data_IF_997473135086
#
_entry.id   IF_997473135086
#
_cell.length_a   1.000
_cell.length_b   1.000
_cell.length_c   1.000
_cell.angle_alpha   90.00
_cell.angle_beta   90.00
_cell.angle_gamma   90.00
#
_symmetry.space_group_name_H-M   'P 1'
#
loop_
_entity.id
_entity.type
_entity.pdbx_description
1 polymer ?
#
# COMPACT_ATOMS: atom_id res chain seq x y z
N UNK A 1 -17.94 19.86 -8.85
CA UNK A 1 -17.11 19.05 -8.99
C UNK A 1 -17.92 18.11 -7.33
N UNK A 2 -18.96 16.85 -7.82
CA UNK A 2 -19.85 16.67 -7.00
C UNK A 2 -19.41 15.14 -7.22
N UNK A 3 -19.06 14.81 -5.62
CA UNK A 3 -18.93 13.38 -5.75
C UNK A 3 -20.62 12.36 -5.58
N UNK A 4 -21.67 13.01 -5.85
CA UNK A 4 -22.94 12.53 -5.57
C UNK A 4 -23.06 11.24 -5.72
N UNK A 5 -22.74 10.95 -7.67
CA UNK A 5 -22.98 9.79 -8.48
C UNK A 5 -22.55 8.61 -7.71
N UNK A 6 -21.48 8.80 -6.36
CA UNK A 6 -20.68 8.21 -6.14
C UNK A 6 -21.05 7.72 -4.75
N UNK A 7 -22.07 8.46 -4.40
CA UNK A 7 -22.96 7.73 -3.55
C UNK A 7 -24.21 7.50 -4.08
N UNK A 8 -24.65 7.27 -4.89
CA UNK A 8 -25.44 6.39 -5.43
C UNK A 8 -24.85 4.88 -5.85
N UNK A 9 -23.87 4.83 -6.80
CA UNK A 9 -23.10 3.83 -6.65
C UNK A 9 -23.13 2.49 -5.23
N UNK A 10 -22.90 3.61 -4.31
CA UNK A 10 -22.26 3.03 -3.07
C UNK A 10 -23.68 2.41 -2.64
N UNK A 11 -24.65 2.86 -2.50
CA UNK A 11 -26.12 2.93 -2.12
C UNK A 11 -26.07 1.38 -2.67
N UNK A 12 -25.90 1.26 -4.17
CA UNK A 12 -26.32 0.42 -4.62
C UNK A 12 -25.58 -1.13 -4.39
N UNK A 13 -24.36 -0.96 -4.02
CA UNK A 13 -23.58 -1.79 -3.76
C UNK A 13 -23.32 -2.46 -1.79
N UNK A 14 -24.58 -1.19 -1.11
CA UNK A 14 -24.89 -1.59 0.27
C UNK A 14 -26.01 -2.68 0.05
N UNK A 15 -26.80 -2.83 -0.99
CA UNK A 15 -27.70 -2.62 -0.88
C UNK A 15 -27.80 -4.32 -1.92
N UNK A 16 -26.38 -4.36 -2.80
CA UNK A 16 -26.86 -6.12 -3.16
C UNK A 16 -25.67 -7.12 -1.96
N UNK A 17 -25.78 -6.06 -0.66
CA UNK A 17 -24.62 -7.33 0.04
C UNK A 17 -25.26 -8.51 0.33
N UNK A 18 -24.82 -9.26 0.25
CA UNK A 18 -24.92 -11.05 0.62
C UNK A 18 -24.99 -10.84 2.31
N UNK A 19 -25.18 -12.46 2.59
CA UNK A 19 -25.51 -12.67 4.16
C UNK A 19 -23.95 -12.10 4.78
N UNK A 20 -24.43 -11.79 6.36
CA UNK A 20 -23.42 -11.47 6.50
C UNK A 20 -21.94 -12.48 6.98
N UNK A 21 -20.86 -11.60 7.03
CA UNK A 21 -19.72 -12.68 6.94
C UNK A 21 -19.16 -13.28 8.40
N UNK A 22 -18.55 -14.56 7.79
CA UNK A 22 -17.74 -14.76 9.49
C UNK A 22 -17.54 -13.71 10.16
N UNK A 23 -18.26 -13.94 11.93
CA UNK A 23 -16.96 -12.90 12.92
C UNK A 23 -16.08 -13.94 13.18
N UNK A 24 -14.82 -12.77 13.28
CA UNK A 24 -13.78 -13.11 13.52
C UNK A 24 -13.55 -12.52 15.08
N UNK A 25 -12.94 -12.89 15.55
CA UNK A 25 -11.99 -12.06 17.42
C UNK A 25 -11.58 -10.89 16.62
N UNK A 26 -11.97 -9.82 17.79
CA UNK A 26 -11.72 -8.68 17.49
C UNK A 26 -9.86 -8.66 17.67
N UNK A 27 -9.41 -7.78 16.61
CA UNK A 27 -7.92 -7.36 16.77
C UNK A 27 -7.53 -6.42 17.47
N UNK A 28 -7.28 -6.24 19.12
CA UNK A 28 -7.14 -5.70 20.56
C UNK A 28 -6.17 -4.37 19.68
N UNK A 29 -4.91 -4.57 19.27
CA UNK A 29 -4.14 -3.56 18.56
C UNK A 29 -4.62 -2.56 17.35
N UNK A 30 -4.82 -1.01 17.45
CA UNK A 30 -5.53 -0.46 16.16
C UNK A 30 -4.00 -0.12 15.49
N UNK A 31 -2.83 -0.38 15.26
CA UNK A 31 -1.98 -0.10 14.36
C UNK A 31 -1.78 -1.85 13.98
N UNK A 32 -2.00 -3.18 14.53
CA UNK A 32 -2.02 -4.66 13.54
C UNK A 32 -2.94 -4.41 13.03
N UNK A 33 -4.27 -3.68 13.87
CA UNK A 33 -5.73 -4.23 12.67
C UNK A 33 -5.32 -3.34 11.52
N UNK A 34 -4.74 -2.08 11.80
CA UNK A 34 -4.61 -1.58 10.56
C UNK A 34 -3.41 -1.93 9.09
N UNK A 35 -2.08 -2.78 9.79
CA UNK A 35 -1.75 -3.74 9.04
C UNK A 35 -2.31 -4.83 8.41
N UNK A 36 -3.15 -5.41 9.02
CA UNK A 36 -4.23 -6.53 8.96
C UNK A 36 -4.89 -6.02 7.55
N UNK A 37 -5.89 -5.08 7.96
CA UNK A 37 -6.91 -4.55 6.82
C UNK A 37 -5.92 -4.41 5.66
N UNK A 38 -4.65 -3.73 5.33
CA UNK A 38 -4.28 -3.52 4.13
C UNK A 38 -3.72 -4.81 3.76
N UNK A 39 -3.05 -5.70 4.09
CA UNK A 39 -2.43 -6.86 4.10
C UNK A 39 -3.60 -8.07 3.46
N UNK A 40 -4.82 -7.55 3.96
CA UNK A 40 -5.75 -8.82 3.55
C UNK A 40 -6.22 -8.29 2.10
N UNK A 41 -6.51 -6.49 2.48
CA UNK A 41 -7.09 -6.69 0.95
C UNK A 41 -6.09 -6.58 -0.32
N UNK A 42 -4.57 -6.51 0.10
CA UNK A 42 -3.83 -7.32 -1.09
C UNK A 42 -4.25 -8.67 -1.48
N UNK A 43 -4.01 -9.47 -0.20
CA UNK A 43 -4.55 -10.96 -0.84
C UNK A 43 -5.99 -11.22 -1.13
N UNK A 44 -7.09 -10.33 -1.31
CA UNK A 44 -8.23 -10.46 -1.47
C UNK A 44 -9.02 -11.21 -0.06
N UNK A 45 -8.43 -11.29 1.08
CA UNK A 45 -8.96 -12.05 1.74
C UNK A 45 -9.77 -11.11 2.59
N UNK A 46 -11.35 -11.33 2.37
CA UNK A 46 -12.21 -10.49 2.92
C UNK A 46 -12.71 -10.44 4.15
N UNK A 47 -12.92 -12.03 4.68
CA UNK A 47 -12.70 -11.88 6.58
C UNK A 47 -11.47 -11.26 7.22
N UNK A 48 -10.36 -11.59 6.80
CA UNK A 48 -9.67 -10.85 7.56
C UNK A 48 -9.90 -9.61 7.74
N UNK A 49 -10.13 -8.62 6.20
CA UNK A 49 -9.89 -7.30 5.96
C UNK A 49 -11.03 -7.28 6.95
N UNK A 50 -12.07 -7.59 6.87
CA UNK A 50 -13.92 -7.70 7.71
C UNK A 50 -13.54 -7.66 9.25
N UNK A 51 -12.63 -8.32 9.35
CA UNK A 51 -12.39 -8.44 11.16
C UNK A 51 -11.47 -6.99 11.31
N UNK A 52 -10.77 -7.22 10.19
CA UNK A 52 -9.99 -5.40 10.60
C UNK A 52 -10.33 -4.19 11.15
N UNK A 53 -11.45 -4.47 9.83
CA UNK A 53 -12.39 -2.97 9.64
C UNK A 53 -13.32 -3.49 10.74
N UNK A 54 -13.99 -4.05 11.33
CA UNK A 54 -14.56 -4.20 12.65
C UNK A 54 -13.85 -3.81 13.71
N UNK A 55 -12.83 -4.01 14.02
CA UNK A 55 -11.74 -4.23 15.36
C UNK A 55 -11.35 -2.35 14.86
N UNK A 56 -11.50 -1.64 13.85
CA UNK A 56 -11.06 -0.46 14.04
C UNK A 56 -12.01 0.50 13.87
N UNK A 57 -13.42 -0.02 14.08
CA UNK A 57 -14.71 1.04 14.33
C UNK A 57 -14.55 1.59 15.53
N UNK A 58 -13.97 1.11 17.30
CA UNK A 58 -13.47 2.35 17.90
C UNK A 58 -12.59 3.66 17.63
N UNK A 59 -12.01 3.67 16.29
CA UNK A 59 -11.35 4.45 15.90
C UNK A 59 -11.69 4.90 14.50
N UNK A 60 -12.95 5.01 13.65
CA UNK A 60 -13.48 5.05 12.20
C UNK A 60 -12.67 6.22 11.76
N UNK A 61 -12.31 6.86 12.33
CA UNK A 61 -11.08 7.97 11.24
C UNK A 61 -10.36 7.19 10.57
N UNK A 62 -9.29 5.88 11.58
CA UNK A 62 -8.31 5.77 11.20
C UNK A 62 -8.39 4.41 10.00
N UNK A 63 -10.03 4.04 10.07
CA UNK A 63 -10.90 2.82 9.01
C UNK A 63 -10.81 3.45 7.75
N UNK A 64 -11.74 4.80 7.68
CA UNK A 64 -11.64 5.56 6.36
C UNK A 64 -10.48 6.26 5.75
N UNK A 65 -9.52 6.69 6.54
CA UNK A 65 -8.34 7.21 6.51
C UNK A 65 -7.56 6.18 5.50
N UNK A 66 -7.55 4.67 6.35
CA UNK A 66 -6.72 3.67 5.36
C UNK A 66 -7.39 2.94 4.45
N UNK A 67 -8.87 3.16 4.17
CA UNK A 67 -9.20 2.43 3.14
C UNK A 67 -9.21 3.94 1.95
N UNK A 68 -9.03 4.86 2.38
CA UNK A 68 -8.97 6.32 1.16
C UNK A 68 -7.35 6.18 0.84
N UNK A 69 -6.39 5.50 1.83
CA UNK A 69 -5.21 5.23 1.18
C UNK A 69 -4.90 4.24 0.42
N UNK A 70 -5.59 2.98 0.74
CA UNK A 70 -5.63 1.69 0.22
C UNK A 70 -5.71 1.73 -1.43
N UNK A 71 -7.34 2.73 -2.06
CA UNK A 71 -7.28 2.78 -3.04
C UNK A 71 -6.37 3.37 -4.21
N UNK A 72 -5.86 4.24 -3.61
CA UNK A 72 -4.46 4.56 -3.99
C UNK A 72 -3.29 3.51 -4.28
N UNK A 73 -2.76 3.55 -2.96
CA UNK A 73 -2.02 2.77 -2.67
C UNK A 73 -1.63 1.76 -3.31
N UNK A 74 -2.64 0.79 -3.17
CA UNK A 74 -2.86 -0.78 -3.49
C UNK A 74 -3.83 -1.11 -4.64
N UNK A 75 -4.34 0.06 -4.93
CA UNK A 75 -5.66 -0.17 -6.02
C UNK A 75 -5.46 0.89 -7.16
N UNK A 76 -4.26 1.42 -7.54
CA UNK A 76 -4.39 2.32 -8.47
C UNK A 76 -5.31 2.17 -9.53
N UNK A 77 -4.87 1.28 -10.31
CA UNK A 77 -5.72 1.15 -11.62
C UNK A 77 -7.55 0.74 -11.21
N UNK A 78 -7.90 0.72 -10.13
CA UNK A 78 -9.14 0.52 -9.62
C UNK A 78 -10.28 1.77 -10.27
N UNK A 79 -11.37 0.87 -10.81
CA UNK A 79 -12.05 1.43 -11.56
C UNK A 79 -13.03 3.04 -10.96
N UNK A 80 -13.14 3.80 -11.77
CA UNK A 80 -13.48 5.10 -11.12
C UNK A 80 -14.46 5.09 -10.00
N UNK A 81 -15.33 4.43 -10.59
CA UNK A 81 -16.42 3.79 -9.47
C UNK A 81 -16.11 3.58 -8.38
N UNK A 82 -15.32 2.79 -7.99
CA UNK A 82 -14.68 2.02 -6.51
C UNK A 82 -14.32 3.34 -5.96
N UNK A 83 -12.87 3.90 -6.75
CA UNK A 83 -12.45 5.46 -6.07
C UNK A 83 -13.05 6.25 -5.86
N UNK A 84 -14.32 6.87 -6.30
CA UNK A 84 -15.15 7.87 -6.41
C UNK A 84 -15.90 7.43 -4.97
N UNK A 85 -16.69 5.83 -5.03
CA UNK A 85 -17.10 5.29 -4.04
C UNK A 85 -16.53 5.59 -2.57
N UNK A 86 -14.93 5.09 -2.51
CA UNK A 86 -14.56 5.28 -1.44
C UNK A 86 -13.69 6.79 -0.58
N UNK A 87 -14.06 7.35 -1.92
CA UNK A 87 -13.79 8.80 -1.21
C UNK A 87 -14.73 9.65 -1.10
N UNK A 88 -16.03 9.49 -1.38
CA UNK A 88 -17.59 9.50 -0.49
C UNK A 88 -17.96 9.26 0.14
N UNK A 89 -17.30 8.02 0.94
CA UNK A 89 -17.86 7.84 2.10
C UNK A 89 -16.61 8.19 3.10
N UNK A 90 -15.60 8.39 3.19
CA UNK A 90 -14.56 8.89 3.53
C UNK A 90 -15.28 10.51 4.09
N UNK A 91 -15.23 11.04 2.94
CA UNK A 91 -15.77 12.23 3.08
C UNK A 91 -16.93 12.76 3.75
N UNK A 92 -18.01 12.00 3.85
CA UNK A 92 -19.10 12.18 4.73
C UNK A 92 -19.65 11.25 6.03
N UNK A 93 -19.55 11.75 7.34
CA UNK A 93 -20.49 10.63 7.95
C UNK A 93 -21.34 10.52 7.97
N UNK A 94 -22.05 11.47 7.45
CA UNK A 94 -23.91 11.42 7.32
C UNK A 94 -24.28 10.56 6.17
N UNK A 95 -23.30 10.17 4.97
CA UNK A 95 -23.73 9.24 3.81
C UNK A 95 -23.38 8.20 4.32
N UNK A 96 -22.51 7.66 5.25
CA UNK A 96 -22.60 6.19 5.87
C UNK A 96 -23.53 5.87 6.94
N UNK A 97 -23.84 7.06 7.80
CA UNK A 97 -25.04 6.71 8.87
C UNK A 97 -26.41 6.75 7.95
N UNK A 98 -26.08 7.37 6.70
CA UNK A 98 -27.65 7.46 6.02
C UNK A 98 -28.04 5.67 5.27
N UNK A 99 -26.88 5.09 5.10
CA UNK A 99 -26.27 3.69 4.24
C UNK A 99 -26.09 2.52 5.18
N UNK A 100 -26.86 2.61 5.94
CA UNK A 100 -26.68 1.62 7.49
C UNK A 100 -25.54 1.62 8.39
N UNK A 101 -25.04 2.65 8.50
CA UNK A 101 -23.34 2.74 9.55
C UNK A 101 -21.83 2.04 8.66
N UNK A 102 -21.00 2.35 9.75
CA UNK A 102 -19.73 2.65 8.94
C UNK A 102 -19.12 0.91 8.85
N UNK A 103 -19.88 0.07 9.50
CA UNK A 103 -19.46 -1.01 9.15
C UNK A 103 -20.32 -1.86 7.97
N UNK A 104 -21.49 -1.75 7.46
CA UNK A 104 -22.25 -1.80 6.36
C UNK A 104 -21.43 -1.45 5.10
N UNK A 105 -21.14 -0.28 5.37
CA UNK A 105 -20.35 0.74 3.83
C UNK A 105 -19.14 -0.14 4.09
N UNK A 106 -18.36 -0.31 5.10
CA UNK A 106 -17.58 -0.77 5.32
C UNK A 106 -16.96 -2.27 4.37
N UNK A 107 -17.83 -3.38 5.02
CA UNK A 107 -18.79 -4.45 4.07
C UNK A 107 -19.20 -4.73 2.33
N UNK A 108 -19.03 -3.36 2.08
CA UNK A 108 -19.39 -3.35 0.89
C UNK A 108 -18.24 -3.11 -0.14
N UNK A 109 -17.44 -1.91 0.24
CA UNK A 109 -16.26 -1.68 -0.45
C UNK A 109 -14.95 -3.11 0.05
N UNK A 110 -15.33 -3.29 1.36
CA UNK A 110 -14.36 -4.73 1.38
C UNK A 110 -14.30 -5.54 0.26
N UNK A 111 -15.74 -6.17 -0.50
CA UNK A 111 -16.18 -7.20 -1.22
C UNK A 111 -15.72 -6.49 -2.75
N UNK A 112 -15.90 -5.19 -2.87
CA UNK A 112 -15.67 -4.94 -4.19
C UNK A 112 -13.84 -4.39 -4.44
N UNK A 113 -13.17 -4.06 -2.82
CA UNK A 113 -11.83 -4.32 -2.95
C UNK A 113 -11.01 -5.81 -3.56
N UNK A 114 -11.97 -6.73 -2.90
CA UNK A 114 -11.05 -8.07 -2.86
C UNK A 114 -11.08 -8.51 -4.28
N UNK A 115 -12.46 -7.72 -5.13
CA UNK A 115 -12.96 -7.89 -6.25
C UNK A 115 -11.82 -7.60 -7.28
N UNK A 116 -11.31 -6.33 -6.91
CA UNK A 116 -10.36 -5.91 -8.08
C UNK A 116 -8.98 -6.14 -8.11
N UNK A 117 -8.51 -5.96 -9.05
CA UNK A 117 -7.06 -6.10 -9.30
C UNK A 117 -5.81 -5.23 -8.53
N UNK A 118 -4.88 -5.42 -8.01
CA UNK A 118 -4.06 -4.81 -7.52
C UNK A 118 -3.44 -3.57 -8.27
N UNK A 119 -2.89 -2.30 -7.84
CA UNK A 119 -2.02 -1.94 -8.56
C UNK A 119 -1.05 -0.82 -7.82
N UNK A 120 0.15 -1.36 -7.48
CA UNK A 120 0.68 -0.34 -6.23
C UNK A 120 2.06 0.14 -7.46
N UNK A 121 1.44 0.45 -8.83
CA UNK A 121 2.70 1.73 -9.42
C UNK A 121 2.57 2.98 -8.55
N UNK A 122 1.59 3.71 -8.00
CA UNK A 122 1.56 4.73 -7.11
C UNK A 122 2.81 4.70 -5.99
N UNK A 123 1.84 3.76 -5.38
CA UNK A 123 3.41 3.60 -3.84
C UNK A 123 4.69 3.01 -4.63
N UNK A 124 4.93 2.05 -5.37
CA UNK A 124 6.45 2.06 -6.19
C UNK A 124 6.75 3.31 -6.63
N UNK A 125 6.21 4.44 -7.46
CA UNK A 125 6.73 5.43 -7.81
C UNK A 125 6.94 6.31 -6.50
N UNK A 126 6.23 6.29 -6.02
CA UNK A 126 6.49 7.65 -4.83
C UNK A 126 7.81 6.88 -4.02
N UNK A 127 7.44 6.24 -3.69
CA UNK A 127 8.73 5.56 -3.19
C UNK A 127 9.92 5.52 -3.36
N UNK A 128 10.41 5.07 -4.99
CA UNK A 128 11.51 5.14 -5.49
C UNK A 128 11.71 6.29 -5.72
N UNK A 129 11.13 7.25 -6.37
CA UNK A 129 11.48 8.69 -6.36
C UNK A 129 11.45 9.60 -5.17
N UNK A 130 11.45 9.18 -4.36
CA UNK A 130 11.84 9.53 -2.75
C UNK A 130 13.10 8.74 -2.33
N UNK A 131 13.27 7.99 -2.72
CA UNK A 131 14.90 7.34 -3.06
C UNK A 131 16.01 7.81 -3.54
N UNK A 132 15.38 8.29 -4.98
CA UNK A 132 16.15 9.23 -5.85
C UNK A 132 16.57 10.65 -5.29
N UNK A 133 15.97 11.33 -4.67
CA UNK A 133 15.92 12.23 -4.27
C UNK A 133 17.18 12.23 -3.39
N UNK A 134 17.41 10.94 -2.45
CA UNK A 134 18.67 11.17 -1.72
C UNK A 134 19.86 10.61 -2.21
N UNK A 135 19.63 9.59 -3.19
CA UNK A 135 20.40 8.85 -3.79
C UNK A 135 20.17 8.36 -5.53
N UNK A 136 21.40 9.99 -6.33
CA UNK A 136 20.81 9.15 -7.37
C UNK A 136 21.81 8.52 -7.87
N UNK A 137 21.03 7.75 -9.22
CA UNK A 137 21.77 7.26 -9.86
C UNK A 137 22.83 7.44 -10.82
N UNK A 138 23.77 6.33 -11.47
CA UNK A 138 24.84 6.98 -11.82
C UNK A 138 23.90 6.90 -13.37
N UNK A 139 24.84 8.28 -14.23
CA UNK A 139 24.24 7.99 -15.97
C UNK A 139 24.34 6.97 -16.42
N UNK A 140 24.95 5.81 -16.12
CA UNK A 140 25.43 4.70 -16.60
C UNK A 140 24.11 3.80 -16.44
N UNK A 141 23.96 4.11 -14.73
CA UNK A 141 22.35 3.32 -14.71
C UNK A 141 20.78 3.50 -15.08
N UNK A 142 21.10 5.04 -15.12
CA UNK A 142 19.44 5.56 -15.52
C UNK A 142 19.34 5.32 -17.04
N UNK A 143 20.94 5.53 -17.81
CA UNK A 143 20.68 4.96 -19.30
C UNK A 143 20.47 3.50 -19.77
N UNK A 144 20.15 2.94 -18.73
CA UNK A 144 19.54 1.21 -18.75
C UNK A 144 17.90 1.56 -18.66
N UNK A 145 17.31 2.71 -17.68
CA UNK A 145 15.85 2.44 -17.49
C UNK A 145 15.44 2.59 -19.08
N UNK A 146 14.02 2.31 -19.39
CA UNK A 146 12.92 2.79 -20.24
C UNK A 146 13.18 4.31 -20.18
N UNK A 147 12.90 4.67 -21.41
CA UNK A 147 12.10 6.05 -21.54
C UNK A 147 11.18 6.66 -20.99
N UNK A 148 10.15 5.85 -20.75
CA UNK A 148 8.72 6.17 -19.88
C UNK A 148 9.17 5.93 -18.14
N UNK A 149 10.00 5.27 -18.28
CA UNK A 149 10.59 5.27 -16.81
C UNK A 149 10.90 6.33 -16.13
N UNK A 150 12.01 6.80 -16.85
CA UNK A 150 12.48 7.88 -16.73
C UNK A 150 11.94 9.05 -16.63
N UNK A 151 10.68 9.10 -17.36
CA UNK A 151 9.89 10.83 -17.76
C UNK A 151 8.62 10.06 -16.57
N UNK A 152 8.64 9.05 -15.91
CA UNK A 152 7.62 9.03 -14.89
C UNK A 152 8.33 9.39 -13.53
N UNK A 153 9.69 9.01 -13.08
CA UNK A 153 9.92 9.32 -12.16
C UNK A 153 10.86 10.31 -11.94
N UNK A 154 10.97 11.33 -12.89
CA UNK A 154 11.92 12.56 -13.33
C UNK A 154 10.19 13.96 -12.54
N UNK A 155 9.28 13.64 -13.16
CA UNK A 155 7.92 14.03 -13.22
C UNK A 155 7.44 13.98 -11.91
N UNK A 156 8.05 12.71 -11.15
CA UNK A 156 7.41 12.48 -9.70
C UNK A 156 8.66 12.94 -8.58
N UNK A 157 9.80 12.73 -9.18
CA UNK A 157 10.59 13.84 -8.31
C UNK A 157 10.30 15.12 -8.26
N UNK A 158 9.61 15.85 -9.32
CA UNK A 158 9.25 17.27 -9.23
C UNK A 158 8.49 17.58 -8.23
N UNK A 159 7.38 16.63 -8.52
CA UNK A 159 5.81 16.61 -7.93
C UNK A 159 6.47 16.56 -6.77
N UNK A 160 7.28 15.80 -5.98
CA UNK A 160 7.74 15.61 -4.45
C UNK A 160 8.31 16.69 -3.97
N UNK A 161 9.15 17.45 -4.65
CA UNK A 161 10.11 18.34 -4.65
C UNK A 161 8.90 19.68 -3.93
N UNK A 162 7.93 19.90 -5.43
CA UNK A 162 7.08 21.04 -4.97
C UNK A 162 6.39 20.75 -4.24
N UNK A 163 5.83 19.49 -3.43
CA UNK A 163 4.83 19.83 -3.02
C UNK A 163 4.94 18.87 -1.49
N UNK A 164 5.48 18.65 -0.66
CA UNK A 164 6.41 18.03 -0.09
C UNK A 164 7.59 19.18 0.89
N UNK A 165 7.22 19.32 2.01
CA UNK A 165 8.12 20.01 3.33
C UNK A 165 8.76 18.81 3.97
N UNK A 166 9.85 18.78 4.63
CA UNK A 166 10.10 18.25 5.99
C UNK A 166 9.32 19.34 7.30
N UNK A 167 9.11 18.06 8.16
CA UNK A 167 8.51 18.88 9.20
C UNK A 167 9.59 18.65 10.62
N UNK A 168 10.28 19.08 11.30
CA UNK A 168 11.17 19.07 12.30
C UNK A 168 10.49 17.71 13.62
N UNK A 169 11.70 16.87 13.38
CA UNK A 169 11.32 15.61 14.84
C UNK A 169 9.64 14.98 13.65
N UNK A 170 9.56 14.82 12.59
CA UNK A 170 8.52 14.13 12.33
C UNK A 170 9.61 13.24 11.00
N UNK A 171 9.25 11.57 11.06
CA UNK A 171 9.53 10.70 10.61
C UNK A 171 9.15 11.11 8.82
N UNK A 172 8.06 11.94 8.50
CA UNK A 172 7.06 12.04 7.12
C UNK A 172 7.38 13.33 7.26
N UNK A 173 7.33 13.17 5.94
CA UNK A 173 7.31 15.18 4.91
C UNK A 173 5.33 15.54 5.62
N UNK A 174 5.38 16.85 4.91
CA UNK A 174 3.85 16.94 4.98
C UNK A 174 3.34 17.82 3.84
N UNK A 175 2.60 17.71 3.22
CA UNK A 175 2.15 17.68 2.02
C UNK A 175 1.83 19.40 1.87
N UNK A 176 2.08 20.18 0.84
CA UNK A 176 1.65 21.85 0.59
C UNK A 176 0.44 21.47 -0.23
N UNK A 177 -1.27 21.46 0.68
CA UNK A 177 -2.29 21.63 0.00
C UNK A 177 -2.44 22.07 -1.45
N UNK A 178 -1.70 23.63 -1.11
CA UNK A 178 -1.66 24.88 -2.42
C UNK A 178 -1.07 23.91 -3.88
N UNK A 179 0.13 23.38 -3.87
CA UNK A 179 1.04 22.94 -4.58
C UNK A 179 0.08 21.62 -5.40
N UNK A 180 -0.17 21.00 -4.53
CA UNK A 180 -0.97 19.75 -5.07
C UNK A 180 -2.26 19.65 -5.63
N UNK A 181 -2.90 20.98 -5.23
CA UNK A 181 -4.05 20.99 -6.01
C UNK A 181 -3.99 21.91 -7.32
N UNK A 182 -2.84 23.00 -7.40
CA UNK A 182 -2.79 23.52 -8.30
C UNK A 182 -1.80 23.01 -9.67
N UNK A 183 -0.88 21.51 -9.19
CA UNK A 183 -0.82 20.59 -10.09
C UNK A 183 -1.98 20.23 -10.62
N UNK A 184 -2.38 18.91 -9.93
CA UNK A 184 -3.82 18.68 -10.39
C UNK A 184 -4.68 19.20 -11.39
N UNK A 185 -4.70 20.95 -11.10
CA UNK A 185 -5.93 21.38 -11.87
C UNK A 185 -4.53 21.42 -13.40
N UNK A 186 -3.67 21.67 -13.04
CA UNK A 186 -2.76 21.73 -14.46
C UNK A 186 -2.89 20.60 -15.56
N UNK A 187 -2.81 19.34 -14.63
CA UNK A 187 -3.33 18.79 -15.41
C UNK A 187 -4.19 17.93 -15.79
N UNK A 188 -5.68 18.85 -15.37
CA UNK A 188 -7.22 18.99 -15.84
C UNK A 188 -6.87 20.00 -17.28
N UNK A 189 -6.27 21.11 -17.31
CA UNK A 189 -6.19 22.16 -18.11
C UNK A 189 -5.47 21.43 -19.47
N UNK A 190 -4.24 20.92 -19.14
CA UNK A 190 -3.39 19.60 -20.11
C UNK A 190 -4.82 18.72 -21.40
N UNK A 191 -5.76 18.62 -20.24
CA UNK A 191 -6.67 17.01 -20.42
C UNK A 191 -6.11 16.07 -20.12
N UNK A 192 -5.14 15.70 -19.24
CA UNK A 192 -4.39 14.65 -18.83
C UNK A 192 -5.19 13.78 -17.53
N UNK A 193 -6.31 14.05 -17.13
CA UNK A 193 -7.48 14.26 -15.99
C UNK A 193 -8.77 14.49 -16.22
N UNK A 194 -9.86 13.99 -16.06
CA UNK A 194 -11.24 14.35 -16.41
C UNK A 194 -11.46 15.32 -15.03
N UNK A 195 -12.87 15.88 -14.99
CA UNK A 195 -13.34 16.67 -14.60
C UNK A 195 -13.69 15.54 -12.94
N UNK A 196 -14.10 14.23 -13.14
CA UNK A 196 -14.45 13.15 -11.97
C UNK A 196 -13.44 12.60 -11.44
N UNK A 197 -12.26 12.66 -11.99
CA UNK A 197 -10.34 12.02 -11.78
C UNK A 197 -10.32 13.47 -10.45
N UNK A 198 -10.28 14.39 -11.57
CA UNK A 198 -9.91 15.59 -10.51
C UNK A 198 -10.60 15.99 -9.26
N UNK A 199 -11.84 15.49 -9.23
CA UNK A 199 -12.56 15.70 -7.92
C UNK A 199 -12.26 15.13 -7.14
N UNK A 200 -12.03 13.34 -7.42
CA UNK A 200 -11.49 12.61 -6.40
C UNK A 200 -9.87 12.76 -6.08
N UNK A 201 -9.14 13.31 -6.75
CA UNK A 201 -7.98 13.17 -7.12
C UNK A 201 -7.78 14.53 -5.56
N UNK A 202 -8.24 15.39 -5.64
CA UNK A 202 -8.32 16.82 -5.17
C UNK A 202 -9.53 16.24 -3.35
N UNK A 203 -10.29 14.90 -3.33
CA UNK A 203 -10.83 14.78 -2.13
C UNK A 203 -9.91 14.02 -1.37
N UNK A 204 -9.86 12.75 -2.24
CA UNK A 204 -8.56 12.03 -1.77
C UNK A 204 -7.45 12.85 -0.98
N UNK A 205 -7.30 13.75 -1.64
CA UNK A 205 -5.62 14.82 -1.09
C UNK A 205 -6.12 15.11 0.06
N UNK A 206 -7.31 15.86 0.33
CA UNK A 206 -8.51 15.91 1.97
C UNK A 206 -8.27 14.80 2.52
N UNK A 207 -8.48 13.88 2.22
CA UNK A 207 -8.81 12.58 3.26
C UNK A 207 -7.24 12.18 4.10
N UNK A 208 -6.90 11.94 2.92
CA UNK A 208 -5.55 11.30 3.34
C UNK A 208 -4.53 12.37 4.00
N UNK A 209 -4.34 13.16 3.17
CA UNK A 209 -3.15 14.27 3.27
C UNK A 209 -1.68 13.33 3.02
N UNK A 210 -1.84 12.46 2.16
CA UNK A 210 -0.53 12.16 1.68
C UNK A 210 -0.39 12.49 -0.40
N UNK A 211 0.62 12.67 -0.85
CA UNK A 211 0.90 12.72 -2.26
C UNK A 211 0.09 11.56 -3.15
N UNK A 212 -0.18 10.37 -2.76
CA UNK A 212 -0.60 9.16 -3.28
C UNK A 212 -1.64 9.80 -4.37
N UNK A 213 -3.00 10.02 -4.01
CA UNK A 213 -3.75 10.97 -4.72
C UNK A 213 -3.36 11.72 -5.98
N UNK A 214 -2.67 12.74 -5.66
CA UNK A 214 -1.90 13.42 -6.59
C UNK A 214 -0.90 12.73 -7.41
N UNK A 215 -0.19 12.20 -6.97
CA UNK A 215 0.35 11.18 -7.72
C UNK A 215 0.11 10.39 -8.65
N UNK A 216 -1.05 9.82 -8.62
CA UNK A 216 -2.34 9.02 -9.21
C UNK A 216 -2.02 9.11 -10.64
N UNK A 217 -2.53 10.43 -11.35
CA UNK A 217 -2.70 10.56 -12.54
C UNK A 217 -1.09 10.79 -13.49
N UNK A 218 -0.05 10.85 -12.90
CA UNK A 218 0.98 10.41 -13.48
C UNK A 218 1.08 8.64 -13.61
N UNK A 219 1.07 8.30 -12.81
CA UNK A 219 1.11 6.77 -13.36
C UNK A 219 -0.15 6.25 -14.36
N UNK A 220 -1.21 6.89 -14.37
CA UNK A 220 -2.13 6.55 -15.41
C UNK A 220 -1.56 7.09 -16.72
N UNK A 221 -1.09 8.28 -17.14
CA UNK A 221 -0.20 8.36 -17.97
C UNK A 221 0.67 7.55 -18.86
N UNK A 222 1.89 7.05 -17.85
CA UNK A 222 2.79 6.05 -18.59
C UNK A 222 2.45 4.16 -18.55
N UNK A 223 1.27 4.15 -18.22
CA UNK A 223 0.39 2.90 -18.08
C UNK A 223 0.25 2.89 -19.37
N UNK A 224 0.62 1.58 -20.02
CA UNK A 224 0.46 2.01 -21.40
C UNK A 224 -1.02 2.15 -22.13
N UNK A 225 -0.59 3.20 -22.91
CA UNK A 225 -2.22 2.94 -24.01
C UNK A 225 -2.37 2.11 -24.20
N UNK A 226 -1.80 0.46 -24.09
CA UNK A 226 -2.28 -0.76 -24.33
C UNK A 226 -3.65 -1.22 -23.55
N UNK A 227 -4.31 -1.38 -24.57
CA UNK A 227 -5.65 -2.49 -23.88
C UNK A 227 -5.13 -3.69 -23.60
N UNK A 228 -3.90 -3.82 -23.39
CA UNK A 228 -3.54 -5.20 -22.57
C UNK A 228 -2.70 -4.91 -21.72
N UNK A 229 -3.38 -5.63 -20.22
CA UNK A 229 -2.38 -5.74 -19.19
C UNK A 229 -2.19 -7.20 -18.57
N UNK A 230 -1.52 -7.49 -18.36
CA UNK A 230 -1.63 -9.14 -17.78
C UNK A 230 -1.63 -9.15 -16.22
N UNK A 231 -2.01 -10.13 -15.69
CA UNK A 231 -2.50 -10.55 -14.34
C UNK A 231 -1.85 -11.38 -13.75
N UNK A 232 -0.67 -11.08 -12.93
CA UNK A 232 0.07 -12.04 -12.55
C UNK A 232 -0.56 -12.11 -10.97
N UNK A 233 -0.65 -13.37 -10.80
CA UNK A 233 -0.94 -14.40 -9.85
C UNK A 233 0.30 -14.46 -9.35
N UNK A 234 0.38 -13.60 -7.88
CA UNK A 234 2.11 -13.58 -7.34
C UNK A 234 1.36 -14.72 -6.03
N UNK A 235 0.10 -14.63 -5.63
CA UNK A 235 0.31 -16.13 -4.99
C UNK A 235 -1.02 -17.36 -5.57
N UNK A 236 -0.36 -18.48 -5.42
CA UNK A 236 -1.78 -19.33 -5.83
C UNK A 236 -3.16 -19.60 -4.96
N UNK A 237 -3.88 -19.74 -5.49
CA UNK A 237 -4.84 -19.80 -4.51
C UNK A 237 -5.36 -20.92 -4.04
N UNK A 238 -5.16 -20.98 -2.40
CA UNK A 238 -5.13 -21.95 -1.29
C UNK A 238 -4.03 -21.87 -0.40
N UNK A 239 -2.31 -21.50 -1.55
CA UNK A 239 -1.29 -20.96 -0.59
C UNK A 239 -1.35 -19.77 1.20
N UNK A 240 -2.55 -19.51 0.94
CA UNK A 240 -2.46 -18.28 2.31
C UNK A 240 -3.29 -19.47 3.12
N UNK A 241 -3.67 -20.38 3.44
CA UNK A 241 -4.45 -21.03 4.63
C UNK A 241 -3.13 -21.82 4.98
N UNK A 242 -2.01 -22.12 4.58
CA UNK A 242 -0.33 -22.52 5.40
C UNK A 242 0.36 -21.62 5.64
N UNK A 243 0.25 -20.46 5.28
CA UNK A 243 1.79 -19.82 5.56
C UNK A 243 0.35 -18.49 6.50
N UNK A 244 -0.65 -18.06 6.83
CA UNK A 244 -1.37 -17.87 7.84
C UNK A 244 -1.77 -18.91 8.80
N UNK A 245 -0.24 -18.92 9.38
CA UNK A 245 -0.75 -19.80 10.92
C UNK A 245 -1.22 -18.62 12.05
N UNK A 246 -2.42 -18.49 12.11
CA UNK A 246 -3.04 -17.14 12.49
C UNK A 246 -2.58 -17.81 14.60
N UNK A 247 -2.10 -16.17 15.31
CA UNK A 247 -1.84 -16.23 16.69
C UNK A 247 -3.08 -15.84 17.15
N UNK A 248 -3.56 -16.33 17.82
CA UNK A 248 -5.17 -15.81 18.73
C UNK A 248 -6.09 -15.07 17.69
N UNK A 249 -6.06 -15.27 16.44
CA UNK A 249 -6.68 -15.07 15.58
C UNK A 249 -6.18 -13.73 14.65
N UNK A 250 -4.83 -13.46 15.39
CA UNK A 250 -4.60 -12.23 14.28
C UNK A 250 -3.76 -12.95 13.31
N UNK A 251 -3.49 -12.56 11.75
CA UNK A 251 -2.53 -13.06 10.71
C UNK A 251 -0.92 -12.05 11.42
N UNK A 252 -0.56 -13.57 10.76
CA UNK A 252 1.10 -13.26 11.52
C UNK A 252 1.91 -11.76 10.33
N UNK A 253 1.25 -12.11 9.24
CA UNK A 253 1.52 -11.48 7.97
C UNK A 253 1.29 -9.76 8.64
N UNK A 254 0.37 -9.64 9.59
CA UNK A 254 0.04 -8.05 9.98
C UNK A 254 1.25 -7.57 11.29
N UNK A 255 2.01 -8.55 11.57
CA UNK A 255 3.23 -8.64 12.70
C UNK A 255 4.15 -7.85 11.60
N UNK A 256 3.99 -7.11 11.51
CA UNK A 256 5.83 -6.65 10.45
C UNK A 256 6.69 -5.50 11.33
N UNK A 257 7.30 -4.91 10.06
CA UNK A 257 8.35 -3.68 10.57
C UNK A 257 7.66 -2.37 10.91
N UNK A 258 5.92 -2.19 10.43
CA UNK A 258 5.33 -1.37 11.06
C UNK A 258 4.49 -1.47 12.23
N UNK A 259 4.62 -2.45 12.82
CA UNK A 259 4.23 -2.99 14.24
C UNK A 259 5.04 -2.96 15.16
N UNK A 260 4.95 -2.79 16.57
CA UNK A 260 5.75 -2.92 18.09
C UNK A 260 6.16 -4.50 17.72
N UNK A 261 5.12 -5.28 17.83
CA UNK A 261 5.76 -6.89 18.01
C UNK A 261 6.30 -6.88 16.85
N UNK A 262 6.40 -6.46 15.48
CA UNK A 262 6.73 -7.11 14.43
C UNK A 262 8.55 -6.67 14.32
N UNK A 263 8.43 -5.31 14.85
CA UNK A 263 9.96 -4.64 14.94
C UNK A 263 10.65 -5.59 15.72
N UNK A 264 10.04 -6.25 17.33
CA UNK A 264 10.47 -6.75 17.92
C UNK A 264 11.24 -8.30 17.15
N UNK A 265 10.23 -9.02 16.74
CA UNK A 265 10.35 -9.90 16.32
C UNK A 265 11.69 -10.17 15.08
N UNK A 266 11.80 -8.61 14.47
CA UNK A 266 12.63 -8.68 13.34
C UNK A 266 14.14 -8.46 14.08
N UNK A 267 14.14 -7.93 15.22
CA UNK A 267 15.25 -7.60 15.81
C UNK A 267 15.90 -8.84 16.56
N UNK A 268 15.01 -10.08 17.01
CA UNK A 268 15.60 -11.20 17.44
C UNK A 268 16.15 -12.07 15.92
N UNK A 269 14.85 -11.80 15.34
CA UNK A 269 15.48 -12.95 14.21
C UNK A 269 17.02 -12.30 13.35
N UNK A 270 17.18 -11.39 13.62
CA UNK A 270 18.72 -10.88 13.11
C UNK A 270 19.29 -11.22 13.91
N UNK A 271 19.33 -11.46 15.38
CA UNK A 271 20.20 -12.02 16.33
C UNK A 271 20.49 -13.44 15.79
N UNK A 272 19.31 -14.01 16.06
CA UNK A 272 19.70 -15.38 15.47
C UNK A 272 19.67 -16.09 14.45
N UNK A 273 20.00 -15.52 13.00
CA UNK A 273 20.38 -15.59 11.57
C UNK A 273 21.61 -15.12 11.14
N UNK A 274 22.59 -15.96 11.39
CA UNK A 274 23.87 -15.28 10.66
C UNK A 274 23.81 -15.21 9.30
N UNK A 275 23.51 -15.56 8.66
CA UNK A 275 22.98 -15.57 6.90
C UNK A 275 22.97 -13.92 7.15
N UNK A 276 22.01 -13.65 7.44
CA UNK A 276 21.11 -12.37 7.41
C UNK A 276 21.56 -10.94 7.96
N UNK A 277 22.72 -11.89 8.91
CA UNK A 277 23.71 -10.38 10.15
C UNK A 277 24.82 -10.03 8.56
N UNK A 278 25.12 -11.45 8.01
CA UNK A 278 26.24 -11.00 6.71
C UNK A 278 25.66 -10.29 5.60
N UNK A 279 24.98 -10.58 5.11
CA UNK A 279 24.03 -10.20 4.15
C UNK A 279 23.74 -8.17 4.50
N UNK A 280 23.50 -8.10 5.82
CA UNK A 280 23.14 -6.61 6.09
C UNK A 280 24.16 -5.90 6.99
N UNK A 281 25.48 -6.38 6.60
CA UNK A 281 26.69 -6.08 7.07
C UNK A 281 26.83 -4.64 6.26
N UNK A 282 26.53 -4.38 5.82
CA UNK A 282 27.46 -2.97 5.08
C UNK A 282 26.68 -1.42 5.92
N UNK A 283 25.17 -2.21 6.69
CA UNK A 283 24.61 -0.95 7.60
C UNK A 283 25.26 -0.61 8.84
N UNK A 284 25.52 0.35 8.83
CA UNK A 284 26.38 0.91 10.36
C UNK A 284 25.34 0.59 11.34
N UNK A 285 24.34 0.87 11.60
CA UNK A 285 23.26 0.89 12.93
C UNK A 285 22.44 -0.37 12.95
N UNK A 286 21.97 -1.02 13.77
CA UNK A 286 20.80 -1.87 14.07
C UNK A 286 19.85 -1.60 13.82
N UNK A 287 19.32 -0.19 13.69
CA UNK A 287 18.16 0.19 13.29
C UNK A 287 18.03 0.67 11.65
N UNK A 288 19.21 1.17 11.27
CA UNK A 288 19.30 0.75 9.76
C UNK A 288 18.95 -0.99 9.07
N UNK A 289 19.66 -1.83 9.71
CA UNK A 289 19.76 -3.04 9.51
C UNK A 289 18.49 -3.99 9.63
N UNK A 290 18.01 -3.69 11.19
CA UNK A 290 15.86 -4.10 11.46
C UNK A 290 15.26 -3.33 9.98
N UNK A 291 15.76 -2.15 9.22
CA UNK A 291 15.03 -1.24 8.20
C UNK A 291 15.19 -1.98 7.16
N UNK A 292 16.11 -2.46 6.89
CA UNK A 292 16.21 -2.96 5.67
C UNK A 292 15.89 -4.60 5.70
N UNK A 293 15.78 -5.27 7.02
CA UNK A 293 15.33 -6.23 7.11
C UNK A 293 13.81 -6.43 7.03
N UNK A 294 13.32 -5.56 7.34
CA UNK A 294 11.65 -4.99 6.96
C UNK A 294 11.07 -4.90 5.54
N UNK A 295 12.21 -4.04 5.00
CA UNK A 295 12.10 -3.90 3.47
C UNK A 295 11.94 -5.71 2.70
N UNK A 296 12.81 -5.99 2.93
CA UNK A 296 13.02 -8.10 2.82
C UNK A 296 12.02 -8.72 3.51
N UNK A 297 11.02 -8.36 4.05
CA UNK A 297 10.15 -9.21 4.50
C UNK A 297 8.67 -8.09 4.11
N UNK A 298 9.03 -7.36 3.79
CA UNK A 298 7.59 -6.73 3.03
C UNK A 298 7.95 -7.47 1.70
N UNK A 299 9.07 -7.07 0.96
CA UNK A 299 8.92 -8.17 -0.91
C UNK A 299 8.55 -9.48 -0.57
N UNK A 300 8.83 -10.05 0.80
CA UNK A 300 8.89 -11.53 0.62
C UNK A 300 7.19 -11.94 1.22
N UNK A 301 6.55 -10.54 2.14
CA UNK A 301 5.08 -11.42 2.72
C UNK A 301 4.48 -10.33 2.70
N UNK A 302 4.66 -9.09 2.80
CA UNK A 302 3.78 -7.95 3.15
C UNK A 302 3.12 -7.21 2.10
N UNK A 303 4.12 -7.16 1.05
CA UNK A 303 3.70 -6.49 -0.20
C UNK A 303 3.04 -7.32 -1.10
N UNK A 304 2.29 -9.10 -1.34
CA UNK A 304 2.00 -10.31 -1.71
C UNK A 304 0.76 -9.55 -2.11
N UNK A 305 0.24 -9.77 -3.49
CA UNK A 305 -1.34 -9.39 -4.24
C UNK A 305 -1.36 -10.53 -5.08
N UNK A 306 -3.17 -10.88 -4.52
CA UNK A 306 -3.43 -12.30 -4.64
C UNK A 306 -3.55 -12.07 -6.39
N UNK A 307 -4.07 -10.79 -6.87
CA UNK A 307 -4.27 -10.59 -7.98
C UNK A 307 -3.52 -9.28 -8.41
N UNK A 308 -1.95 -9.22 -9.13
CA UNK A 308 -1.70 -7.49 -9.46
C UNK A 308 -1.47 -7.74 -10.91
N UNK A 309 -1.97 -6.62 -11.23
CA UNK A 309 -1.72 -6.03 -12.45
C UNK A 309 0.32 -5.77 -12.96
N UNK A 310 0.30 -6.69 -14.17
CA UNK A 310 1.54 -6.19 -14.65
C UNK A 310 1.55 -5.83 -16.19
N UNK A 311 2.93 -4.81 -16.32
CA UNK A 311 2.93 -4.35 -17.74
C UNK A 311 4.73 -4.49 -17.80
N UNK A 312 5.39 -3.86 -19.03
CA UNK A 312 6.80 -4.20 -18.78
C UNK A 312 7.61 -2.72 -18.18
N UNK A 313 6.56 -1.38 -18.28
CA UNK A 313 7.04 -0.91 -17.25
C UNK A 313 6.72 -0.82 -15.95
N UNK A 314 5.91 -1.47 -15.80
CA UNK A 314 5.86 -1.72 -14.17
C UNK A 314 6.39 -3.04 -13.42
N UNK A 315 6.85 -3.61 -14.18
CA UNK A 315 8.23 -4.95 -13.64
C UNK A 315 9.45 -4.35 -13.58
N UNK A 316 9.50 -3.59 -15.00
CA UNK A 316 10.94 -2.67 -14.92
C UNK A 316 10.73 -2.02 -13.46
N UNK A 317 10.11 -0.87 -12.95
CA UNK A 317 9.60 -0.39 -11.92
C UNK A 317 10.20 -0.83 -10.52
N UNK A 318 9.22 -1.91 -10.76
CA UNK A 318 9.11 -3.15 -9.27
C UNK A 318 10.87 -3.73 -8.47
N UNK A 319 11.08 -4.04 -9.90
CA UNK A 319 12.70 -4.84 -10.32
C UNK A 319 13.55 -3.77 -9.84
N UNK A 320 13.66 -2.24 -10.26
CA UNK A 320 14.40 -1.52 -10.03
C UNK A 320 14.51 -1.06 -8.32
N UNK A 321 13.03 -0.97 -7.91
CA UNK A 321 12.72 -0.06 -6.61
C UNK A 321 12.94 -0.61 -5.58
N UNK A 322 12.92 -2.39 -6.02
CA UNK A 322 12.89 -3.03 -4.59
C UNK A 322 14.65 -3.40 -4.25
N UNK A 323 15.47 -3.26 -5.09
CA UNK A 323 17.04 -3.01 -4.33
C UNK A 323 17.34 -1.48 -3.81
N UNK A 324 16.67 -0.60 -4.31
CA UNK A 324 16.92 0.77 -4.21
C UNK A 324 16.01 1.22 -2.07
N UNK A 325 15.11 0.62 -1.97
CA UNK A 325 14.53 0.64 -0.94
C UNK A 325 15.02 0.07 0.20
N UNK A 326 15.52 -0.99 0.19
CA UNK A 326 16.30 -1.82 1.17
C UNK A 326 17.49 -1.49 1.73
N UNK A 327 18.14 -0.38 0.84
CA UNK A 327 19.41 0.10 0.81
C UNK A 327 20.15 -1.05 0.44
N UNK A 328 20.36 -1.76 0.15
CA UNK A 328 21.09 -2.90 -0.67
C UNK A 328 21.55 -3.34 -1.58
N UNK A 329 22.50 -3.35 -2.22
CA UNK A 329 23.32 -3.33 -3.26
C UNK A 329 22.19 -4.46 -4.52
N UNK A 330 21.97 -4.23 -5.59
CA UNK A 330 20.89 -5.03 -6.38
C UNK A 330 21.67 -6.40 -6.75
N UNK A 331 22.76 -6.90 -6.62
CA UNK A 331 23.25 -7.94 -6.88
C UNK A 331 23.19 -9.01 -5.57
N UNK A 332 22.70 -8.26 -4.62
CA UNK A 332 22.46 -8.87 -3.09
C UNK A 332 21.09 -9.25 -2.65
N UNK A 333 20.14 -8.58 -3.38
CA UNK A 333 18.77 -8.81 -3.14
C UNK A 333 18.22 -10.02 -3.80
N UNK A 334 18.54 -10.98 -4.72
CA UNK A 334 17.92 -12.19 -4.96
C UNK A 334 18.49 -13.56 -3.89
N UNK A 335 19.82 -13.09 -3.27
CA UNK A 335 20.28 -13.74 -2.03
C UNK A 335 19.32 -13.38 -0.43
N UNK A 336 19.43 -12.27 -0.38
CA UNK A 336 18.96 -11.31 0.72
C UNK A 336 17.37 -11.68 0.78
N UNK A 337 16.75 -11.94 0.02
CA UNK A 337 15.27 -12.38 -0.20
C UNK A 337 15.06 -14.23 -0.02
N UNK A 338 16.05 -14.99 -0.44
CA UNK A 338 16.31 -16.26 -0.31
C UNK A 338 16.49 -16.58 1.17
N UNK A 339 17.43 -15.89 1.99
CA UNK A 339 17.73 -16.27 2.97
C UNK A 339 16.18 -15.32 4.11
N UNK A 340 15.45 -14.31 3.44
CA UNK A 340 14.69 -14.20 4.17
C UNK A 340 13.60 -14.92 3.99
N UNK A 341 13.20 -15.48 2.85
CA UNK A 341 11.76 -16.55 2.81
C UNK A 341 11.83 -17.96 3.78
N UNK A 342 13.48 -18.26 3.95
CA UNK A 342 14.00 -19.51 4.82
C UNK A 342 13.97 -19.08 6.29
N UNK A 343 14.29 -17.76 6.48
CA UNK A 343 13.93 -17.51 8.00
C UNK A 343 12.44 -17.05 8.47
N UNK A 344 11.20 -17.00 7.52
CA UNK A 344 10.49 -17.08 7.66
C UNK A 344 9.47 -17.81 8.92
N UNK A 345 9.83 -19.16 8.78
CA UNK A 345 9.60 -20.18 9.95
C UNK A 345 9.80 -19.64 11.17
N UNK A 346 10.85 -19.43 11.36
CA UNK A 346 11.49 -18.40 12.59
C UNK A 346 10.94 -17.45 12.68
N UNK A 347 11.53 -16.60 11.88
CA UNK A 347 10.16 -15.69 12.33
C UNK A 347 8.54 -15.30 13.00
N UNK A 348 7.90 -16.44 12.35
CA UNK A 348 6.42 -16.63 12.75
C UNK A 348 6.54 -17.18 14.39
N UNK A 349 7.23 -18.37 14.71
CA UNK A 349 7.73 -18.41 15.90
C UNK A 349 8.00 -17.25 16.82
N UNK A 350 8.86 -16.11 16.58
CA UNK A 350 9.02 -15.63 17.04
C UNK A 350 8.31 -14.10 17.40
N UNK A 351 7.19 -13.81 16.38
CA UNK A 351 6.25 -12.89 16.33
C UNK A 351 4.90 -13.72 17.28
N UNK A 352 4.69 -15.31 17.39
CA UNK A 352 3.96 -15.70 18.20
C UNK A 352 4.07 -15.39 19.80
N UNK A 353 5.61 -16.25 19.74
CA UNK A 353 5.94 -15.60 21.92
C UNK A 353 5.92 -14.58 22.03
N UNK A 354 6.05 -13.39 21.14
CA UNK A 354 5.96 -12.13 21.69
C UNK A 354 4.52 -11.48 21.81
N UNK A 355 3.50 -11.76 20.77
CA UNK A 355 2.49 -11.55 20.95
C UNK A 355 1.80 -11.95 21.65
N UNK A 356 1.99 -13.02 22.65
CA UNK A 356 1.50 -14.21 24.06
C UNK A 356 1.55 -13.20 24.94
N UNK A 357 2.96 -12.99 25.31
CA UNK A 357 3.57 -12.05 26.21
C UNK A 357 3.17 -10.96 26.48
#
# INVERSE_FOLDING_TARGET
MSLERYKGLLSDAVDALPSPLKKLPDITDPYVARSALQKALRRADADRAMQAAASLLGDPQRLWKGLAVAVFEDFGSAPIGLRGQVIAACGSKKVRSDLGGDMVVAQALIRQFCEVPRDRRVDETYMFAGVLEKDQPSPRERRRWSPELRELLDRSGDLIRRCERPVPRRRFKTVVAGECDAFLVEMYEAELVDEEELAICIQGRKTTQCLLPVLFPLTKLVSPRQRSFSLTLTCPAGTYRDTSRDTYDVPLYALDGYTRTGTQALELLLWATPRLQSLLKPFESRSAKTKALSALLFVVEGGICTQEISDPLYDELKYISRARWSGLPPEVIPEALGAMREALPHLNRLRQEIWES
#
